data_IF_877716836302
#
_entry.id   IF_877716836302
#
_cell.length_a   1.000
_cell.length_b   1.000
_cell.length_c   1.000
_cell.angle_alpha   90.00
_cell.angle_beta   90.00
_cell.angle_gamma   90.00
#
_symmetry.space_group_name_H-M   'P 1'
#
loop_
_entity.id
_entity.type
_entity.pdbx_description
1 polymer ?
#
# COMPACT_ATOMS: atom_id res chain seq x y z
N UNK A 1 -3.54 37.26 16.49
CA UNK A 1 -4.45 36.76 17.35
C UNK A 1 -6.10 35.69 17.04
N UNK A 2 -6.07 35.43 16.08
CA UNK A 2 -7.23 34.58 15.46
C UNK A 2 -7.16 33.35 14.70
N UNK A 3 -6.29 32.60 15.61
CA UNK A 3 -6.09 30.65 14.78
C UNK A 3 -6.32 29.91 16.16
N UNK A 4 -6.68 30.77 17.34
CA UNK A 4 -7.38 29.94 18.43
C UNK A 4 -8.15 28.72 18.26
N UNK A 5 -9.19 29.14 17.54
CA UNK A 5 -10.60 28.12 17.84
C UNK A 5 -11.14 27.98 16.60
N UNK A 6 -10.28 27.46 15.90
CA UNK A 6 -10.94 26.42 14.52
C UNK A 6 -11.18 24.77 15.25
N UNK A 7 -12.19 24.17 14.80
CA UNK A 7 -12.55 22.94 15.64
C UNK A 7 -11.71 22.09 14.98
N UNK A 8 -11.15 21.26 15.28
CA UNK A 8 -10.13 20.15 15.16
C UNK A 8 -10.16 19.44 14.29
N UNK A 9 -9.86 19.00 12.57
CA UNK A 9 -10.19 18.73 11.47
C UNK A 9 -10.79 17.34 11.82
N UNK A 10 -11.78 16.60 11.67
CA UNK A 10 -11.84 15.28 11.83
C UNK A 10 -11.68 14.39 10.96
N UNK A 11 -11.20 15.06 9.43
CA UNK A 11 -9.89 14.50 8.74
C UNK A 11 -8.89 14.97 7.96
N UNK A 12 -8.14 14.59 8.13
CA UNK A 12 -6.52 15.06 7.77
C UNK A 12 -6.43 14.96 5.96
N UNK A 13 -6.22 16.21 5.09
CA UNK A 13 -5.89 16.56 4.28
C UNK A 13 -5.43 15.51 4.06
N UNK A 14 -5.76 14.96 2.57
CA UNK A 14 -4.06 14.35 1.90
C UNK A 14 -3.27 15.60 1.79
N UNK A 15 -1.97 15.60 1.98
CA UNK A 15 -1.00 16.69 1.68
C UNK A 15 -1.26 16.69 0.65
N UNK A 16 -1.01 18.15 -0.15
CA UNK A 16 -1.40 18.49 -1.84
C UNK A 16 -0.19 17.82 -2.25
N UNK A 17 -0.26 16.39 -3.41
CA UNK A 17 1.07 16.22 -3.27
C UNK A 17 1.76 16.45 -4.62
N UNK A 18 1.61 17.80 -4.89
CA UNK A 18 1.82 18.34 -6.27
C UNK A 18 2.70 19.77 -5.84
N UNK A 19 4.11 19.65 -6.61
CA UNK A 19 5.78 20.38 -5.90
C UNK A 19 6.20 19.67 -4.97
N UNK A 20 6.81 18.51 -4.37
CA UNK A 20 7.42 18.11 -2.95
C UNK A 20 8.92 19.31 -3.27
N UNK A 21 8.96 20.17 -2.79
CA UNK A 21 9.88 21.03 -2.73
C UNK A 21 11.58 20.73 -1.75
N UNK A 22 11.05 20.10 -0.75
CA UNK A 22 11.86 19.77 0.31
C UNK A 22 11.36 18.24 0.36
N UNK A 23 12.49 17.22 -0.82
CA UNK A 23 12.07 15.44 -0.66
C UNK A 23 12.52 15.12 0.35
N UNK A 24 11.78 14.18 1.42
CA UNK A 24 11.73 13.58 2.69
C UNK A 24 11.40 14.55 4.00
N UNK A 25 10.91 15.93 3.94
CA UNK A 25 10.99 16.77 4.65
C UNK A 25 9.37 16.31 5.69
N UNK A 26 9.71 16.29 7.03
CA UNK A 26 8.81 15.17 8.10
C UNK A 26 9.26 13.85 8.07
N UNK A 27 10.37 12.84 7.60
CA UNK A 27 10.14 11.83 7.50
C UNK A 27 10.31 11.32 8.74
N UNK A 28 9.39 10.39 9.19
CA UNK A 28 9.07 10.35 10.62
C UNK A 28 9.69 8.78 10.14
N UNK A 29 9.54 8.04 9.48
CA UNK A 29 9.60 6.40 9.00
C UNK A 29 11.17 6.22 8.53
N UNK A 30 11.97 7.31 8.66
CA UNK A 30 13.38 6.96 8.21
C UNK A 30 13.62 6.77 6.55
N UNK A 31 12.58 6.64 5.74
CA UNK A 31 12.65 6.14 4.50
C UNK A 31 13.58 6.55 4.02
N UNK A 32 14.22 8.37 3.81
CA UNK A 32 15.27 8.87 3.32
C UNK A 32 16.98 7.88 2.88
N UNK A 33 17.02 7.11 4.16
CA UNK A 33 17.92 6.05 4.01
C UNK A 33 17.82 4.67 3.04
N UNK A 34 16.33 4.86 3.04
CA UNK A 34 16.48 3.75 1.84
C UNK A 34 16.21 3.93 0.50
N UNK A 35 15.96 5.70 0.34
CA UNK A 35 15.82 6.56 -0.75
C UNK A 35 17.19 6.54 -1.54
N UNK A 36 18.24 6.84 -0.68
CA UNK A 36 19.83 7.24 -1.14
C UNK A 36 20.40 5.41 -1.08
N UNK A 37 20.02 4.47 -0.73
CA UNK A 37 20.33 3.15 -1.10
C UNK A 37 20.08 2.56 -2.32
N UNK A 38 18.85 3.49 -2.62
CA UNK A 38 18.28 2.90 -3.91
C UNK A 38 18.45 3.63 -5.12
N UNK A 39 18.85 4.99 -4.62
CA UNK A 39 19.67 5.79 -5.61
C UNK A 39 21.06 4.95 -6.32
N UNK A 40 21.72 5.29 -5.20
CA UNK A 40 23.15 4.38 -5.42
C UNK A 40 23.22 2.99 -6.04
N UNK A 41 22.27 2.21 -6.15
CA UNK A 41 21.81 1.32 -7.21
C UNK A 41 21.60 1.40 -8.22
N UNK A 42 20.90 2.30 -8.65
CA UNK A 42 20.23 3.11 -9.86
C UNK A 42 21.58 3.55 -10.34
N UNK A 43 22.63 4.61 -9.78
CA UNK A 43 23.68 4.93 -10.55
C UNK A 43 24.48 3.52 -11.36
N UNK A 44 24.43 2.85 -10.58
CA UNK A 44 24.96 1.35 -11.13
C UNK A 44 24.40 0.58 -11.83
N UNK A 45 23.45 0.93 -12.42
CA UNK A 45 22.65 0.17 -13.43
C UNK A 45 22.95 0.73 -15.20
N UNK A 46 23.40 -0.19 -15.88
CA UNK A 46 23.53 0.23 -17.28
C UNK A 46 23.12 -0.25 -18.81
N UNK A 47 22.17 -1.27 -17.54
CA UNK A 47 20.79 -1.59 -18.81
C UNK A 47 19.57 -1.12 -18.11
N UNK A 48 18.49 -1.56 -19.24
CA UNK A 48 17.51 -1.17 -18.84
C UNK A 48 16.52 -1.99 -17.13
N UNK A 49 15.88 -1.51 -16.45
CA UNK A 49 15.40 -2.12 -15.13
C UNK A 49 14.07 -2.23 -14.65
N UNK A 50 13.64 -2.90 -14.18
CA UNK A 50 11.90 -3.15 -13.43
C UNK A 50 12.26 -3.16 -12.26
N UNK A 51 12.65 -2.05 -11.16
CA UNK A 51 12.27 -2.40 -9.76
C UNK A 51 10.72 -2.80 -8.96
N UNK A 52 10.94 -3.23 -8.17
CA UNK A 52 9.37 -3.45 -7.81
C UNK A 52 9.20 -2.76 -6.12
N UNK A 53 8.44 -2.23 -5.69
CA UNK A 53 8.51 -1.60 -3.76
C UNK A 53 6.98 -2.20 -3.75
N UNK A 54 7.33 -3.17 -2.95
CA UNK A 54 6.21 -4.03 -2.47
C UNK A 54 5.94 -3.48 -0.97
N UNK A 55 4.35 -3.03 -0.83
CA UNK A 55 4.14 -3.33 0.36
C UNK A 55 2.53 -3.21 0.53
N UNK A 56 1.46 -3.64 1.70
CA UNK A 56 0.45 -3.42 1.55
C UNK A 56 -0.12 -2.15 1.35
N UNK A 57 -1.72 -2.16 1.57
CA UNK A 57 -2.23 -0.97 1.33
C UNK A 57 -2.09 -0.27 3.13
N UNK A 58 -2.25 1.16 2.56
CA UNK A 58 -1.81 2.20 3.96
C UNK A 58 -0.57 1.97 4.55
N UNK A 59 0.49 1.35 3.78
CA UNK A 59 1.99 1.67 4.42
C UNK A 59 2.82 2.80 3.62
N UNK A 60 2.29 3.83 3.19
CA UNK A 60 3.11 5.05 2.76
C UNK A 60 3.76 4.80 1.29
N UNK A 61 2.99 3.93 0.49
CA UNK A 61 3.96 3.80 -0.39
C UNK A 61 3.99 5.23 -1.46
N UNK A 62 2.63 5.28 -2.01
CA UNK A 62 2.38 6.35 -2.83
C UNK A 62 3.57 7.80 -2.28
N UNK A 63 3.37 8.17 -0.95
CA UNK A 63 4.56 8.80 -0.25
C UNK A 63 5.92 9.06 -0.24
N UNK A 64 6.10 7.34 -0.33
CA UNK A 64 7.52 7.38 -0.28
C UNK A 64 8.09 7.37 -1.85
N UNK A 65 7.42 7.09 -2.95
CA UNK A 65 7.24 7.05 -4.47
C UNK A 65 7.48 8.30 -4.88
N UNK A 66 6.73 9.37 -4.53
CA UNK A 66 6.92 10.72 -5.39
C UNK A 66 7.50 11.55 -4.18
N UNK A 67 8.27 11.11 -2.69
CA UNK A 67 9.27 11.85 -2.14
C UNK A 67 10.45 11.47 -3.05
N UNK A 68 10.88 9.93 -3.44
CA UNK A 68 11.77 9.58 -3.78
C UNK A 68 12.05 10.41 -5.51
N UNK A 69 10.93 10.15 -6.20
CA UNK A 69 10.85 11.01 -7.58
C UNK A 69 11.30 12.52 -7.58
N UNK A 70 10.99 12.96 -6.21
CA UNK A 70 11.21 14.85 -6.12
C UNK A 70 12.76 14.66 -5.99
N UNK A 71 13.28 13.68 -5.02
CA UNK A 71 14.31 13.88 -5.00
C UNK A 71 15.43 13.39 -5.75
N UNK A 72 15.34 12.78 -6.91
CA UNK A 72 15.48 12.06 -7.94
C UNK A 72 16.09 13.72 -9.07
N UNK A 73 14.61 13.94 -9.05
CA UNK A 73 14.69 15.34 -10.43
C UNK A 73 15.60 16.25 -9.33
N UNK A 74 15.66 16.43 -8.09
CA UNK A 74 16.97 17.10 -7.04
C UNK A 74 18.18 17.00 -7.48
N UNK A 75 18.70 15.87 -7.56
CA UNK A 75 19.30 14.96 -8.00
C UNK A 75 20.18 15.37 -9.34
N UNK A 76 19.09 15.32 -10.47
CA UNK A 76 19.22 15.78 -12.17
C UNK A 76 19.20 14.81 -12.74
N UNK A 77 18.35 13.61 -12.47
CA UNK A 77 17.82 12.27 -12.86
C UNK A 77 16.40 13.43 -13.64
N UNK A 78 16.17 12.63 -14.94
CA UNK A 78 14.89 12.83 -15.52
C UNK A 78 13.88 11.90 -15.06
N UNK A 79 13.10 12.06 -14.25
CA UNK A 79 11.65 11.39 -13.88
C UNK A 79 10.49 11.43 -14.07
N UNK A 80 9.89 10.70 -14.51
CA UNK A 80 8.06 10.35 -14.84
C UNK A 80 7.39 10.29 -13.83
N UNK A 81 6.89 10.08 -13.78
CA UNK A 81 5.50 9.43 -12.47
C UNK A 81 3.53 9.10 -13.36
N UNK A 82 3.35 8.18 -13.32
CA UNK A 82 2.17 7.85 -13.90
C UNK A 82 1.63 6.70 -12.99
N UNK A 83 0.66 8.09 -12.58
CA UNK A 83 -0.56 7.38 -11.33
C UNK A 83 -1.43 6.25 -12.31
N UNK A 84 -1.46 4.51 -12.11
CA UNK A 84 -1.73 3.99 -13.47
C UNK A 84 -3.70 3.93 -12.86
N UNK A 85 -4.06 3.98 -11.71
CA UNK A 85 -5.00 3.88 -11.24
C UNK A 85 -5.94 4.97 -11.91
N UNK A 86 -5.66 6.49 -11.68
CA UNK A 86 -6.04 7.50 -12.39
C UNK A 86 -6.21 7.53 -13.81
N UNK A 87 -5.64 6.90 -14.91
CA UNK A 87 -5.37 6.53 -15.74
C UNK A 87 -6.08 5.15 -16.47
N UNK A 88 -6.87 4.28 -15.65
CA UNK A 88 -7.10 3.07 -16.35
C UNK A 88 -8.26 2.94 -17.08
N UNK A 89 -9.21 4.32 -17.67
CA UNK A 89 -9.74 3.81 -18.43
C UNK A 89 -9.35 4.33 -20.18
N UNK A 90 -7.81 4.01 -19.85
CA UNK A 90 -7.10 3.72 -21.58
C UNK A 90 -7.01 2.67 -21.79
N UNK A 91 -8.03 2.44 -23.05
CA UNK A 91 -7.62 0.83 -23.61
C UNK A 91 -6.47 0.17 -23.74
N UNK A 92 -5.08 0.97 -24.05
CA UNK A 92 -3.89 0.45 -24.04
C UNK A 92 -2.93 1.00 -23.40
N UNK A 93 -2.52 0.52 -22.34
CA UNK A 93 -1.48 1.26 -21.58
C UNK A 93 -0.19 1.18 -22.26
N UNK A 94 0.04 1.30 -23.27
CA UNK A 94 1.11 1.64 -23.47
C UNK A 94 1.01 3.04 -24.06
N UNK A 95 -0.11 3.29 -24.61
CA UNK A 95 -0.28 5.22 -24.86
C UNK A 95 0.20 5.62 -23.45
N UNK A 96 0.05 5.46 -21.76
CA UNK A 96 0.17 5.87 -21.05
C UNK A 96 1.40 5.91 -20.93
N UNK A 97 2.52 4.98 -21.10
CA UNK A 97 4.03 4.87 -21.31
C UNK A 97 4.88 5.52 -22.00
N UNK A 98 4.10 5.62 -23.33
CA UNK A 98 4.51 6.46 -24.53
C UNK A 98 4.54 8.04 -23.76
N UNK A 99 2.88 8.56 -23.38
CA UNK A 99 2.80 9.94 -23.26
C UNK A 99 3.62 10.44 -22.68
N UNK A 100 4.09 9.67 -21.40
CA UNK A 100 4.82 9.79 -20.52
C UNK A 100 6.24 10.15 -20.53
N UNK A 101 6.40 9.00 -21.60
CA UNK A 101 8.28 8.97 -22.42
C UNK A 101 8.24 10.22 -23.31
N UNK A 102 7.47 10.52 -23.71
CA UNK A 102 7.19 11.78 -24.65
C UNK A 102 7.50 13.28 -24.23
N UNK A 103 6.85 13.19 -22.65
CA UNK A 103 6.48 14.36 -21.72
C UNK A 103 8.19 14.87 -21.57
N UNK A 104 8.59 13.43 -21.23
CA UNK A 104 9.93 13.58 -20.83
C UNK A 104 11.36 13.79 -21.78
N UNK A 105 11.07 13.42 -22.47
CA UNK A 105 11.34 14.26 -24.11
C UNK A 105 11.34 15.33 -24.36
N UNK A 106 10.18 16.40 -23.89
CA UNK A 106 9.63 17.68 -24.70
C UNK A 106 10.47 18.97 -23.83
N UNK A 107 11.13 18.50 -23.14
CA UNK A 107 12.35 18.85 -22.14
C UNK A 107 13.54 19.51 -22.64
N UNK A 108 14.17 19.04 -24.17
CA UNK A 108 14.58 19.24 -25.27
C UNK A 108 14.46 19.78 -26.28
N UNK A 109 14.03 20.91 -26.96
CA UNK A 109 13.39 21.96 -27.73
C UNK A 109 13.10 20.74 -29.23
N UNK A 110 14.31 20.48 -29.95
CA UNK A 110 14.77 20.18 -30.97
C UNK A 110 14.59 18.18 -31.23
N UNK A 111 14.67 17.51 -30.33
CA UNK A 111 14.46 16.37 -29.91
C UNK A 111 12.82 15.91 -29.70
N UNK A 112 11.89 16.95 -29.48
CA UNK A 112 10.65 16.45 -28.87
C UNK A 112 9.94 16.43 -30.24
N UNK A 113 10.11 16.68 -31.07
CA UNK A 113 9.51 17.30 -32.84
C UNK A 113 9.29 15.89 -33.37
N UNK A 114 10.59 15.26 -33.67
CA UNK A 114 10.77 14.11 -34.05
C UNK A 114 10.14 12.86 -33.21
N UNK A 115 10.57 12.67 -31.73
CA UNK A 115 10.14 12.10 -30.99
C UNK A 115 8.65 12.09 -30.57
N UNK A 116 7.72 13.28 -30.66
CA UNK A 116 6.40 13.34 -30.74
C UNK A 116 5.96 12.63 -32.28
N UNK A 117 6.57 12.54 -32.83
CA UNK A 117 5.73 12.56 -33.97
C UNK A 117 5.72 11.14 -34.50
N UNK A 118 6.91 10.07 -33.52
CA UNK A 118 7.25 8.81 -33.72
C UNK A 118 6.34 7.65 -32.68
N UNK A 119 5.52 8.77 -31.91
CA UNK A 119 4.79 8.52 -30.95
C UNK A 119 3.76 8.24 -31.68
N UNK A 120 3.41 9.17 -32.02
CA UNK A 120 1.99 9.68 -33.08
C UNK A 120 1.59 8.49 -33.76
N UNK A 121 2.72 8.09 -34.65
CA UNK A 121 2.52 7.05 -35.57
C UNK A 121 2.73 5.41 -34.84
N UNK A 122 3.42 5.61 -33.63
CA UNK A 122 2.90 4.04 -33.01
C UNK A 122 1.82 4.22 -32.65
N UNK A 123 1.18 4.84 -31.58
CA UNK A 123 -0.25 4.88 -31.31
C UNK A 123 -1.36 4.98 -31.92
N UNK A 124 -1.14 5.64 -33.16
CA UNK A 124 -1.94 5.28 -34.57
C UNK A 124 -2.04 3.66 -35.16
N UNK A 125 -0.57 2.98 -35.03
CA UNK A 125 -0.53 1.62 -35.62
C UNK A 125 -0.70 0.96 -34.61
N UNK A 126 -0.52 0.99 -33.40
CA UNK A 126 -1.03 0.16 -32.37
C UNK A 126 -2.20 0.13 -31.62
N UNK A 127 -3.14 1.24 -31.77
CA UNK A 127 -4.15 1.18 -31.00
C UNK A 127 -5.06 0.61 -31.88
N UNK A 128 -5.64 0.49 -33.02
CA UNK A 128 -6.58 0.21 -33.39
C UNK A 128 -6.73 -1.43 -33.55
N UNK A 129 -5.44 -2.23 -33.12
CA UNK A 129 -5.17 -3.66 -33.46
C UNK A 129 -5.17 -4.44 -32.10
N UNK A 130 -5.36 -3.57 -30.77
CA UNK A 130 -5.40 -4.06 -29.45
C UNK A 130 -6.44 -3.88 -28.94
N UNK A 131 -7.43 -2.77 -29.20
CA UNK A 131 -9.10 -2.90 -29.20
C UNK A 131 -10.04 -4.01 -29.15
N UNK A 132 -9.56 -5.19 -29.95
CA UNK A 132 -9.80 -5.88 -29.99
C UNK A 132 -9.31 -7.98 -29.64
N UNK A 133 -8.50 -7.90 -29.01
CA UNK A 133 -7.88 -8.64 -27.66
C UNK A 133 -8.29 -8.81 -26.66
N UNK A 134 -9.32 -8.16 -25.88
CA UNK A 134 -9.34 -7.47 -24.63
C UNK A 134 -10.67 -7.76 -24.28
N UNK A 135 -11.10 -8.98 -24.63
CA UNK A 135 -13.13 -9.54 -24.16
C UNK A 135 -12.47 -11.07 -23.82
N UNK A 136 -11.84 -12.14 -24.50
CA UNK A 136 -11.51 -13.60 -23.69
C UNK A 136 -11.58 -14.15 -23.07
N UNK A 137 -11.49 -13.05 -21.63
CA UNK A 137 -10.82 -14.15 -20.24
C UNK A 137 -11.92 -14.15 -19.35
N UNK A 138 -13.36 -13.77 -20.09
CA UNK A 138 -14.64 -13.50 -18.95
C UNK A 138 -15.83 -14.47 -19.81
N UNK A 139 -15.12 -15.16 -20.80
CA UNK A 139 -16.33 -15.98 -21.09
C UNK A 139 -16.47 -17.49 -21.56
N UNK A 140 -15.53 -17.89 -19.96
CA UNK A 140 -15.68 -19.49 -19.54
C UNK A 140 -16.78 -20.09 -19.08
N UNK A 141 -18.01 -19.04 -18.94
CA UNK A 141 -19.46 -19.54 -18.54
C UNK A 141 -20.55 -19.49 -19.80
N UNK A 142 -20.69 -18.76 -20.81
CA UNK A 142 -21.26 -18.98 -22.01
C UNK A 142 -20.80 -18.90 -22.84
N UNK A 143 -21.17 -19.37 -23.85
CA UNK A 143 -20.56 -19.92 -25.64
C UNK A 143 -19.84 -19.48 -26.31
N UNK A 144 -18.59 -19.84 -26.57
CA UNK A 144 -17.58 -19.29 -27.44
C UNK A 144 -18.72 -18.96 -28.94
N UNK A 145 -18.83 -17.60 -28.49
CA UNK A 145 -19.40 -16.61 -30.15
C UNK A 145 -18.17 -16.10 -30.68
N UNK A 146 -17.17 -15.08 -29.94
CA UNK A 146 -16.29 -14.30 -30.67
C UNK A 146 -15.06 -14.88 -31.75
N UNK A 147 -14.83 -16.53 -31.13
CA UNK A 147 -13.85 -17.01 -32.33
C UNK A 147 -14.63 -17.63 -32.96
N UNK A 148 -15.93 -17.77 -33.54
CA UNK A 148 -16.95 -18.51 -34.25
C UNK A 148 -17.68 -17.24 -35.12
N UNK A 149 -17.96 -16.19 -34.82
CA UNK A 149 -18.41 -15.11 -35.43
C UNK A 149 -17.21 -14.67 -36.59
N UNK A 150 -16.06 -14.36 -36.30
CA UNK A 150 -14.86 -14.23 -37.41
C UNK A 150 -14.66 -15.45 -38.30
N UNK A 151 -14.91 -16.14 -37.82
CA UNK A 151 -14.97 -17.44 -39.03
C UNK A 151 -16.73 -17.91 -39.18
N UNK A 152 -17.23 -18.04 -39.02
CA UNK A 152 -18.70 -18.03 -39.22
C UNK A 152 -19.09 -17.00 -40.23
N UNK A 153 -18.86 -15.96 -40.45
CA UNK A 153 -19.07 -14.76 -41.39
C UNK A 153 -17.91 -15.27 -42.83
N UNK A 154 -16.92 -15.91 -42.53
CA UNK A 154 -16.18 -16.73 -43.61
C UNK A 154 -16.69 -18.19 -44.19
N UNK A 155 -17.31 -18.69 -43.32
CA UNK A 155 -17.46 -19.91 -43.43
C UNK A 155 -18.81 -20.16 -44.45
N UNK A 156 -19.51 -19.48 -43.88
CA UNK A 156 -21.08 -19.18 -45.00
C UNK A 156 -20.88 -18.55 -46.02
N UNK A 157 -19.97 -18.69 -47.12
CA UNK A 157 -19.85 -17.77 -48.31
C UNK A 157 -19.18 -19.42 -48.84
N UNK A 158 -19.87 -20.18 -49.40
CA UNK A 158 -19.08 -21.27 -50.07
C UNK A 158 -18.89 -21.25 -51.66
N UNK A 159 -17.99 -20.30 -52.18
CA UNK A 159 -17.38 -20.56 -53.27
C UNK A 159 -16.22 -20.48 -53.40
N UNK A 160 -15.16 -20.20 -54.55
CA UNK A 160 -14.15 -20.37 -54.49
C UNK A 160 -13.22 -18.76 -54.31
N UNK A 161 -14.47 -17.90 -53.93
CA UNK A 161 -13.98 -16.38 -53.50
C UNK A 161 -13.62 -16.61 -51.50
N UNK A 162 -14.52 -17.87 -51.35
CA UNK A 162 -13.79 -17.49 -49.62
C UNK A 162 -12.43 -18.02 -49.55
N UNK A 163 -11.52 -18.59 -50.07
CA UNK A 163 -10.40 -19.38 -50.44
C UNK A 163 -9.55 -18.31 -50.02
N UNK A 164 -9.88 -16.77 -50.93
CA UNK A 164 -9.28 -15.58 -51.38
C UNK A 164 -9.26 -14.70 -50.37
N UNK A 165 -11.00 -14.84 -50.29
CA UNK A 165 -11.28 -14.16 -49.06
C UNK A 165 -10.84 -14.14 -47.30
N UNK A 166 -10.25 -15.95 -47.06
CA UNK A 166 -9.64 -16.21 -45.79
C UNK A 166 -8.24 -15.84 -46.21
N UNK A 167 -7.74 -16.18 -47.45
CA UNK A 167 -6.21 -15.73 -47.66
C UNK A 167 -6.21 -14.06 -47.08
N UNK A 168 -6.65 -13.25 -48.13
CA UNK A 168 -6.88 -11.75 -47.38
C UNK A 168 -6.96 -11.54 -46.12
N UNK A 169 -7.86 -12.44 -45.57
CA UNK A 169 -8.11 -12.03 -43.74
C UNK A 169 -6.81 -11.86 -43.50
N UNK A 170 -6.25 -13.68 -43.72
CA UNK A 170 -4.71 -14.00 -43.07
C UNK A 170 -4.00 -12.94 -43.02
N UNK A 171 -3.51 -12.59 -44.16
CA UNK A 171 -2.41 -11.53 -44.91
C UNK A 171 -3.07 -10.49 -44.47
N UNK A 172 -4.09 -9.63 -44.38
CA UNK A 172 -4.59 -8.00 -43.39
C UNK A 172 -4.17 -8.64 -41.97
N UNK A 173 -4.50 -9.55 -41.44
CA UNK A 173 -4.22 -9.65 -40.16
C UNK A 173 -2.45 -9.84 -40.04
N UNK A 174 -1.79 -10.71 -40.61
CA UNK A 174 -0.46 -10.75 -40.54
C UNK A 174 0.42 -9.14 -40.88
N UNK A 175 -0.18 -8.37 -42.01
CA UNK A 175 0.30 -7.03 -42.28
C UNK A 175 0.00 -6.32 -41.06
N UNK A 176 -1.61 -6.45 -40.37
CA UNK A 176 -1.28 -5.69 -39.27
C UNK A 176 -0.38 -6.31 -38.24
N UNK A 177 -0.53 -7.51 -37.77
CA UNK A 177 0.77 -7.75 -36.96
C UNK A 177 2.06 -7.35 -37.28
N UNK A 178 2.70 -7.53 -38.25
CA UNK A 178 4.09 -6.76 -38.83
C UNK A 178 3.67 -5.50 -38.63
N UNK A 179 3.05 -5.07 -38.91
CA UNK A 179 3.17 -3.41 -38.24
C UNK A 179 3.13 -2.74 -36.95
N UNK A 180 2.10 -3.69 -36.75
CA UNK A 180 2.02 -3.17 -35.06
C UNK A 180 3.86 -3.30 -34.01
N UNK A 181 3.99 -4.75 -34.58
CA UNK A 181 5.65 -5.18 -34.22
C UNK A 181 6.39 -4.27 -34.86
N UNK A 182 6.67 -3.87 -35.90
CA UNK A 182 7.80 -2.48 -36.43
C UNK A 182 6.99 -0.92 -36.19
N UNK A 183 6.06 -0.65 -35.55
CA UNK A 183 5.62 0.30 -34.99
C UNK A 183 6.36 0.48 -33.24
N UNK A 184 6.17 -0.56 -32.24
CA UNK A 184 6.88 -0.97 -31.94
C UNK A 184 8.35 -0.65 -31.22
N UNK A 185 9.07 -1.60 -32.40
CA UNK A 185 10.28 -1.59 -32.23
C UNK A 185 11.06 -0.16 -32.74
N UNK A 186 10.28 0.53 -33.58
CA UNK A 186 10.63 1.93 -34.13
C UNK A 186 10.57 2.83 -33.08
N UNK A 187 9.44 2.60 -31.91
CA UNK A 187 9.47 3.37 -30.59
C UNK A 187 10.47 2.99 -29.82
N UNK A 188 10.76 1.93 -29.43
CA UNK A 188 11.57 1.17 -28.49
C UNK A 188 13.04 1.87 -28.90
N UNK A 189 13.43 1.77 -30.34
CA UNK A 189 14.63 2.50 -30.67
C UNK A 189 14.53 4.41 -30.30
N UNK A 190 13.31 4.85 -30.70
CA UNK A 190 13.53 6.28 -30.36
C UNK A 190 13.50 6.08 -28.78
N UNK A 191 12.90 5.64 -28.41
CA UNK A 191 13.56 5.34 -26.86
C UNK A 191 14.35 5.32 -26.40
N UNK A 192 15.33 4.46 -26.75
CA UNK A 192 16.77 4.02 -26.55
C UNK A 192 18.05 5.30 -26.90
N UNK A 193 17.54 6.04 -27.88
CA UNK A 193 18.36 7.29 -28.46
C UNK A 193 18.01 8.08 -27.05
N UNK A 194 16.70 8.44 -27.25
CA UNK A 194 16.62 9.48 -25.88
C UNK A 194 16.86 8.87 -24.87
N UNK A 195 17.40 7.87 -24.29
CA UNK A 195 17.65 7.75 -23.11
C UNK A 195 18.76 7.68 -22.99
N UNK A 196 19.71 7.34 -24.03
CA UNK A 196 21.39 7.99 -24.47
C UNK A 196 21.30 9.47 -24.06
N UNK A 197 21.01 9.43 -25.19
CA UNK A 197 20.95 10.97 -24.98
C UNK A 197 21.07 12.06 -23.36
N UNK A 198 19.87 11.44 -22.73
CA UNK A 198 19.45 12.06 -21.51
C UNK A 198 20.11 11.57 -20.33
N UNK A 199 20.57 10.52 -20.39
CA UNK A 199 22.14 10.02 -19.74
C UNK A 199 23.10 10.67 -19.93
N UNK A 200 23.62 10.93 -21.07
CA UNK A 200 24.67 11.90 -21.31
C UNK A 200 24.76 13.01 -20.99
N UNK A 201 23.34 14.06 -20.90
CA UNK A 201 23.15 15.22 -20.73
C UNK A 201 23.34 15.46 -18.97
N UNK A 202 23.51 14.31 -18.36
CA UNK A 202 22.54 14.26 -17.10
C UNK A 202 24.32 13.34 -15.90
N UNK A 203 25.45 13.31 -16.41
CA UNK A 203 26.57 12.78 -16.00
C UNK A 203 26.34 11.17 -15.75
N UNK A 204 25.44 10.74 -16.72
CA UNK A 204 25.44 9.00 -17.29
C UNK A 204 23.70 8.28 -16.15
N UNK A 205 23.52 9.39 -15.47
CA UNK A 205 21.90 9.01 -15.09
C UNK A 205 20.74 8.43 -15.73
N UNK A 206 20.11 7.41 -15.49
CA UNK A 206 18.97 6.88 -16.06
C UNK A 206 17.87 8.09 -16.27
N UNK A 207 17.20 7.20 -16.83
CA UNK A 207 15.84 8.06 -17.03
C UNK A 207 14.76 7.59 -16.12
N UNK A 208 14.04 7.65 -15.03
CA UNK A 208 13.31 6.82 -14.48
C UNK A 208 12.01 7.20 -14.49
N UNK A 209 11.32 5.67 -14.56
CA UNK A 209 9.36 6.05 -14.42
C UNK A 209 9.12 5.30 -12.78
N UNK A 210 8.11 6.33 -12.61
CA UNK A 210 7.63 5.80 -11.27
C UNK A 210 6.11 5.60 -11.82
N UNK A 211 5.66 3.99 -11.34
CA UNK A 211 4.39 3.49 -11.86
C UNK A 211 3.81 3.31 -10.48
N UNK A 212 2.71 3.77 -10.26
CA UNK A 212 1.94 3.76 -8.76
C UNK A 212 0.63 3.76 -8.75
N UNK A 213 -0.28 2.93 -7.72
CA UNK A 213 -1.96 2.27 -7.54
C UNK A 213 -2.28 1.42 -8.70
N UNK A 214 -1.12 0.24 -9.03
CA UNK A 214 -1.02 -0.96 -9.94
C UNK A 214 -2.37 -1.74 -9.38
N UNK A 215 -2.03 -1.80 -8.15
CA UNK A 215 -2.57 -2.73 -7.47
C UNK A 215 -4.52 -2.10 -6.90
N UNK A 216 -4.83 -0.98 -7.58
CA UNK A 216 -6.23 -0.38 -7.39
C UNK A 216 -6.73 -0.89 -8.99
N UNK A 217 -6.04 -0.86 -9.95
CA UNK A 217 -6.25 -1.09 -11.08
C UNK A 217 -7.20 -2.22 -11.51
N UNK A 218 -7.93 -2.27 -12.56
CA UNK A 218 -8.64 -3.00 -13.00
C UNK A 218 -7.55 -4.45 -13.48
N UNK A 219 -8.42 -5.71 -12.80
CA UNK A 219 -7.52 -6.83 -13.24
C UNK A 219 -6.65 -6.79 -14.71
N UNK A 220 -7.46 -7.05 -15.55
CA UNK A 220 -6.96 -6.92 -17.18
C UNK A 220 -6.00 -5.91 -17.52
N UNK A 221 -6.41 -4.24 -17.00
CA UNK A 221 -5.36 -3.18 -17.05
C UNK A 221 -4.04 -3.14 -16.75
N UNK A 222 -4.35 -4.11 -15.03
CA UNK A 222 -2.78 -3.97 -14.42
C UNK A 222 -1.96 -4.67 -14.95
N UNK A 223 -2.19 -6.06 -15.52
CA UNK A 223 -1.47 -7.35 -15.81
C UNK A 223 -1.12 -6.78 -17.57
N UNK A 224 -1.70 -6.24 -18.32
CA UNK A 224 -1.50 -5.67 -19.69
C UNK A 224 -0.36 -4.18 -19.38
N UNK A 225 -0.42 -3.57 -18.68
CA UNK A 225 0.45 -2.81 -18.15
C UNK A 225 2.01 -2.95 -18.01
N UNK A 226 2.25 -4.33 -17.18
CA UNK A 226 3.02 -4.81 -16.84
C UNK A 226 3.64 -5.70 -18.36
N UNK A 227 2.40 -6.48 -18.90
CA UNK A 227 3.36 -6.49 -20.13
C UNK A 227 3.41 -5.57 -21.14
N UNK A 228 3.09 -4.23 -21.07
CA UNK A 228 3.48 -3.65 -22.26
C UNK A 228 5.23 -3.02 -21.63
N UNK A 229 5.19 -3.21 -20.03
CA UNK A 229 6.87 -2.50 -19.80
C UNK A 229 8.36 -3.41 -20.56
N UNK A 230 7.47 -4.84 -20.47
CA UNK A 230 8.27 -5.47 -20.87
C UNK A 230 9.12 -5.53 -22.19
N UNK A 231 8.32 -4.79 -23.36
CA UNK A 231 8.86 -4.16 -24.48
C UNK A 231 10.21 -2.69 -24.27
N UNK A 232 10.30 -2.64 -23.17
CA UNK A 232 11.40 -1.62 -22.90
C UNK A 232 12.38 -2.33 -21.85
N UNK A 233 12.59 -3.42 -21.11
CA UNK A 233 12.89 -4.06 -20.60
C UNK A 233 14.81 -3.95 -20.79
N UNK A 234 15.11 -3.81 -22.25
CA UNK A 234 16.45 -3.98 -22.99
C UNK A 234 17.02 -2.27 -22.92
N UNK A 235 16.14 -1.48 -22.96
CA UNK A 235 16.17 0.30 -23.27
C UNK A 235 17.32 0.37 -22.03
N UNK A 236 19.09 0.73 -22.78
CA UNK A 236 19.64 1.19 -21.74
C UNK A 236 18.93 2.45 -21.44
N UNK A 237 19.60 2.49 -19.94
CA UNK A 237 19.71 3.85 -18.89
C UNK A 237 17.93 4.54 -18.55
N UNK A 238 17.15 3.40 -19.07
CA UNK A 238 15.70 3.49 -18.66
C UNK A 238 15.39 2.61 -17.53
N UNK A 239 15.01 3.31 -16.20
CA UNK A 239 14.63 2.04 -15.47
C UNK A 239 13.06 2.61 -14.80
N UNK A 240 12.28 1.60 -14.86
CA UNK A 240 10.63 1.17 -14.11
C UNK A 240 10.53 0.86 -12.51
N UNK A 241 10.16 1.98 -12.05
CA UNK A 241 9.54 1.68 -10.45
C UNK A 241 8.28 1.10 -9.71
N UNK A 242 8.32 0.34 -10.14
CA UNK A 242 6.84 -0.55 -9.37
C UNK A 242 6.24 -0.25 -8.53
N UNK A 243 5.83 0.33 -7.93
CA UNK A 243 5.03 1.00 -6.60
C UNK A 243 3.85 -0.23 -6.27
N UNK A 244 3.36 -1.53 -6.02
CA UNK A 244 2.80 -2.22 -6.12
C UNK A 244 2.63 -2.54 -4.47
N UNK A 245 1.11 -3.31 -4.13
CA UNK A 245 1.13 -4.58 -3.67
C UNK A 245 0.77 -5.79 -4.04
N UNK A 246 1.79 -6.85 -3.87
CA UNK A 246 2.45 -8.04 -4.68
C UNK A 246 1.15 -8.97 -4.72
N UNK A 247 0.69 -8.81 -3.48
CA UNK A 247 -0.73 -10.48 -3.11
C UNK A 247 -1.75 -9.45 -3.98
N UNK A 248 -2.10 -8.10 -3.92
CA UNK A 248 -3.12 -7.75 -5.25
C UNK A 248 -3.04 -8.26 -6.51
N UNK A 249 -1.65 -7.51 -6.79
CA UNK A 249 -1.54 -8.00 -8.20
C UNK A 249 -1.36 -9.62 -8.36
N UNK A 250 -0.75 -10.47 -7.96
CA UNK A 250 -0.53 -11.63 -8.12
C UNK A 250 -2.21 -12.21 -8.00
N UNK A 251 -2.98 -11.72 -7.07
CA UNK A 251 -5.03 -12.25 -7.07
C UNK A 251 -5.37 -11.26 -9.01
N UNK A 252 -4.52 -10.41 -9.10
CA UNK A 252 -4.91 -9.68 -10.67
C UNK A 252 -4.64 -10.51 -11.38
N UNK A 253 -3.52 -11.04 -11.43
CA UNK A 253 -3.14 -12.56 -12.55
C UNK A 253 -3.55 -13.45 -12.75
N UNK A 254 -3.87 -13.96 -11.85
CA UNK A 254 -4.89 -15.49 -11.14
C UNK A 254 -6.38 -15.00 -11.87
N UNK A 255 -6.88 -13.86 -11.88
CA UNK A 255 -8.24 -13.97 -12.28
C UNK A 255 -7.75 -13.10 -14.09
N UNK A 256 -7.15 -13.27 -13.85
CA UNK A 256 -6.77 -13.03 -15.67
C UNK A 256 -6.37 -14.29 -16.56
N UNK A 257 -5.69 -14.86 -15.58
CA UNK A 257 -5.05 -16.42 -16.61
C UNK A 257 -5.70 -17.70 -15.88
N UNK A 258 -6.47 -17.66 -14.70
CA UNK A 258 -7.07 -18.49 -14.06
C UNK A 258 -6.26 -18.87 -12.84
N UNK A 259 -7.29 -19.24 -11.85
CA UNK A 259 -6.49 -19.65 -10.66
C UNK A 259 -5.61 -20.63 -10.17
N UNK A 260 -5.10 -21.45 -11.13
CA UNK A 260 -4.00 -22.79 -11.10
C UNK A 260 -2.90 -22.01 -11.68
N UNK A 261 -3.29 -20.68 -12.01
CA UNK A 261 -1.90 -19.95 -12.48
C UNK A 261 -0.40 -19.43 -11.56
N UNK A 262 0.58 -19.56 -11.79
CA UNK A 262 1.58 -19.78 -10.78
C UNK A 262 1.93 -17.59 -10.78
N UNK A 263 1.18 -17.53 -10.41
CA UNK A 263 1.50 -15.41 -10.25
C UNK A 263 2.59 -15.24 -9.92
N UNK A 264 3.18 -15.72 -9.08
CA UNK A 264 4.51 -15.42 -8.21
C UNK A 264 5.52 -15.69 -9.17
N UNK A 265 5.35 -16.62 -9.79
CA UNK A 265 6.63 -17.05 -11.15
C UNK A 265 6.41 -16.07 -12.35
N UNK A 266 5.05 -15.88 -12.98
CA UNK A 266 4.78 -14.79 -13.83
C UNK A 266 5.56 -13.89 -13.50
N UNK A 267 5.09 -12.68 -12.39
CA UNK A 267 5.32 -11.73 -11.94
C UNK A 267 6.77 -11.27 -12.04
N UNK A 268 7.58 -12.42 -11.50
CA UNK A 268 9.34 -12.54 -11.43
C UNK A 268 9.83 -12.57 -12.68
N UNK A 269 9.09 -13.28 -13.77
CA UNK A 269 9.95 -12.60 -14.99
C UNK A 269 9.65 -11.04 -15.77
N UNK A 270 9.25 -10.39 -14.72
CA UNK A 270 9.20 -8.79 -15.25
C UNK A 270 9.41 -7.76 -14.38
N UNK A 271 10.12 -8.59 -13.06
CA UNK A 271 10.95 -7.65 -11.97
C UNK A 271 12.25 -8.10 -12.22
N UNK A 272 13.42 -7.04 -12.11
CA UNK A 272 14.73 -7.14 -12.04
C UNK A 272 15.44 -7.16 -10.65
N UNK A 273 14.97 -6.08 -9.70
CA UNK A 273 14.87 -6.19 -8.28
C UNK A 273 13.60 -6.10 -7.84
N UNK A 274 13.19 -6.51 -6.37
CA UNK A 274 12.02 -6.45 -5.74
C UNK A 274 12.52 -6.38 -4.56
N UNK A 275 12.37 -5.25 -3.96
CA UNK A 275 12.22 -4.80 -2.20
C UNK A 275 10.47 -4.62 -1.82
N UNK A 276 10.68 -5.06 -0.61
CA UNK A 276 9.52 -4.46 0.60
C UNK A 276 10.00 -3.19 0.85
N UNK A 277 8.88 -2.28 1.18
CA UNK A 277 9.26 -1.20 2.45
C UNK A 277 9.20 -1.47 3.67
N UNK A 278 10.29 -1.03 4.70
CA UNK A 278 10.67 -1.29 5.91
C UNK A 278 9.28 -0.83 6.78
N UNK A 279 8.95 -2.22 7.24
CA UNK A 279 7.87 -2.34 8.54
C UNK A 279 8.40 -2.27 10.04
N UNK A 280 7.88 -1.39 11.13
CA UNK A 280 8.90 -1.27 11.99
C UNK A 280 8.11 -2.78 13.07
N UNK A 281 8.84 -3.96 13.61
CA UNK A 281 8.89 -5.00 14.15
C UNK A 281 8.46 -4.97 15.81
N UNK A 282 9.44 -3.96 16.19
CA UNK A 282 9.83 -3.99 17.41
C UNK A 282 8.65 -3.24 18.43
N UNK A 283 8.58 -4.60 19.82
CA UNK A 283 7.26 -3.98 20.76
C UNK A 283 8.36 -2.90 21.50
N UNK A 284 9.28 -2.39 21.75
CA UNK A 284 10.54 -1.85 22.17
C UNK A 284 9.75 -0.50 22.03
N UNK A 285 8.91 0.29 22.53
CA UNK A 285 8.53 1.32 22.51
C UNK A 285 9.00 2.38 23.31
N UNK A 286 9.35 2.79 24.18
CA UNK A 286 9.74 3.57 25.50
C UNK A 286 11.09 4.04 24.67
N UNK A 287 11.90 3.71 23.86
CA UNK A 287 12.99 4.32 23.22
C UNK A 287 12.45 5.63 22.40
N UNK A 288 13.21 7.06 22.95
CA UNK A 288 12.83 8.14 22.88
C UNK A 288 13.10 8.06 20.85
N UNK A 289 12.96 6.84 20.54
CA UNK A 289 13.35 7.47 19.00
C UNK A 289 12.28 6.64 18.39
N UNK A 290 11.40 5.57 18.96
CA UNK A 290 10.29 4.40 18.43
C UNK A 290 9.90 5.12 16.78
N UNK A 291 9.86 4.33 15.73
CA UNK A 291 9.29 4.98 14.36
C UNK A 291 7.74 5.20 14.26
N UNK A 292 6.97 4.19 15.18
CA UNK A 292 5.72 4.43 15.25
C UNK A 292 4.47 5.23 15.99
N UNK A 293 5.57 5.36 17.57
CA UNK A 293 5.45 5.96 18.53
C UNK A 293 5.11 8.02 17.72
N UNK A 294 6.46 8.18 17.13
CA UNK A 294 6.62 8.94 16.60
C UNK A 294 5.48 9.57 15.43
N UNK A 295 4.96 8.34 14.84
CA UNK A 295 3.82 8.52 13.40
C UNK A 295 2.39 8.47 13.85
N UNK A 296 2.15 8.51 15.25
CA UNK A 296 0.96 8.08 16.56
C UNK A 296 0.89 9.79 16.57
N UNK A 297 2.08 10.06 17.60
CA UNK A 297 2.28 11.58 18.15
C UNK A 297 2.35 12.38 17.01
N UNK A 298 2.81 12.59 15.67
CA UNK A 298 2.31 13.58 14.70
C UNK A 298 1.33 13.41 14.54
N UNK A 299 0.19 11.96 13.82
CA UNK A 299 -1.00 11.86 13.73
C UNK A 299 -1.96 12.64 14.49
N UNK A 300 -1.65 12.31 15.94
CA UNK A 300 -2.36 13.01 17.11
C UNK A 300 -2.49 14.68 16.88
N UNK A 301 -1.40 15.48 16.62
CA UNK A 301 -0.64 16.34 16.66
C UNK A 301 -1.63 16.92 15.39
N UNK A 302 -2.00 16.57 14.34
CA UNK A 302 -2.60 16.78 12.86
C UNK A 302 -4.03 16.96 13.51
N UNK A 303 -4.46 16.02 14.32
CA UNK A 303 -5.83 16.37 15.16
C UNK A 303 -6.03 17.33 16.00
N UNK A 304 -5.06 18.16 16.05
CA UNK A 304 -4.88 19.50 17.24
C UNK A 304 -5.14 19.43 18.53
N UNK A 305 -4.42 17.93 18.81
CA UNK A 305 -3.92 17.28 20.26
C UNK A 305 -2.61 17.65 20.50
N UNK A 306 -2.58 19.18 21.45
CA UNK A 306 -1.50 19.60 21.83
C UNK A 306 -0.39 19.27 22.46
N UNK A 307 -0.64 17.93 23.16
CA UNK A 307 -0.14 17.20 24.42
C UNK A 307 0.84 15.83 24.12
N UNK A 308 2.01 15.62 24.07
CA UNK A 308 2.28 14.30 23.61
C UNK A 308 1.47 12.98 23.96
N UNK A 309 1.35 12.18 22.51
CA UNK A 309 0.65 11.25 22.68
C UNK A 309 0.38 10.51 24.00
N UNK A 310 1.50 10.59 25.06
CA UNK A 310 1.32 10.00 26.46
C UNK A 310 1.45 8.46 26.28
N UNK A 311 0.46 7.63 27.78
CA UNK A 311 0.06 6.63 27.47
C UNK A 311 -0.44 5.72 26.28
N UNK A 312 -1.42 6.57 25.40
CA UNK A 312 -1.94 6.27 24.50
C UNK A 312 -1.23 5.72 23.33
N UNK A 313 -0.49 6.94 22.71
CA UNK A 313 0.74 6.81 21.86
C UNK A 313 1.14 5.30 21.99
N UNK A 314 1.72 5.32 22.87
CA UNK A 314 3.13 3.79 24.02
C UNK A 314 2.35 2.93 23.17
N UNK A 315 0.76 2.71 24.18
CA UNK A 315 0.29 1.37 24.12
C UNK A 315 -0.08 1.24 22.53
N UNK A 316 -0.59 2.45 21.73
CA UNK A 316 -1.17 2.68 20.39
C UNK A 316 0.05 1.99 19.51
N UNK A 317 1.51 2.43 19.51
CA UNK A 317 2.38 1.76 18.94
C UNK A 317 3.34 0.35 19.18
N UNK A 318 2.44 -0.14 20.62
CA UNK A 318 2.74 -1.61 20.69
C UNK A 318 1.59 -2.34 20.10
N UNK A 319 0.41 -1.77 20.29
CA UNK A 319 -0.72 -2.47 19.25
C UNK A 319 -0.26 -2.35 17.66
N UNK A 320 0.19 -1.45 17.13
CA UNK A 320 0.24 -1.56 15.75
C UNK A 320 1.28 -2.94 15.40
N UNK A 321 2.24 -3.03 16.24
CA UNK A 321 3.05 -4.31 15.92
C UNK A 321 2.46 -5.31 16.42
N UNK A 322 1.68 -5.63 17.26
CA UNK A 322 0.83 -6.97 17.52
C UNK A 322 -0.29 -7.19 16.71
N UNK A 323 -1.07 -6.02 16.11
CA UNK A 323 -2.12 -6.58 15.30
C UNK A 323 -1.82 -6.38 13.74
N UNK A 324 -0.12 -5.92 13.56
CA UNK A 324 -0.05 -5.54 12.33
C UNK A 324 -0.45 -4.29 11.64
N UNK A 325 -1.22 -3.24 12.27
CA UNK A 325 -1.80 -1.80 11.64
C UNK A 325 -0.62 -1.33 11.04
N UNK A 326 -1.21 -0.85 9.42
CA UNK A 326 -0.83 -0.09 8.35
C UNK A 326 -0.77 1.30 9.29
N UNK A 327 -0.10 2.62 8.65
CA UNK A 327 0.25 3.39 8.91
C UNK A 327 -1.23 4.02 8.80
N UNK A 328 -2.19 3.71 7.89
CA UNK A 328 -3.72 4.18 7.85
C UNK A 328 -4.82 3.82 8.83
N UNK A 329 -4.36 2.59 9.27
CA UNK A 329 -4.84 2.48 10.74
C UNK A 329 -4.75 2.75 11.98
N UNK A 330 -3.19 3.37 11.92
CA UNK A 330 -3.05 4.27 13.49
C UNK A 330 -3.56 5.46 12.95
N UNK A 331 -3.39 6.10 11.49
CA UNK A 331 -4.79 7.26 11.90
C UNK A 331 -6.08 7.61 12.40
N UNK A 332 -6.00 5.92 11.52
CA UNK A 332 -7.89 5.78 12.20
C UNK A 332 -7.95 5.61 13.81
N UNK A 333 -6.94 4.95 13.94
CA UNK A 333 -6.82 4.81 15.44
C UNK A 333 -7.23 5.98 16.33
N UNK A 334 -6.40 6.82 16.01
CA UNK A 334 -6.03 8.35 16.42
C UNK A 334 -7.36 8.79 16.60
N UNK A 335 -8.26 8.98 15.04
CA UNK A 335 -9.29 9.70 15.24
C UNK A 335 -10.85 9.05 16.23
N UNK A 336 -10.78 7.58 16.12
CA UNK A 336 -11.38 7.02 16.89
C UNK A 336 -10.88 7.30 18.24
N UNK A 337 -9.93 7.27 19.32
CA UNK A 337 -9.49 7.54 20.12
C UNK A 337 -9.84 9.39 20.62
N UNK A 338 -10.08 9.99 19.36
CA UNK A 338 -10.22 12.00 20.14
C UNK A 338 -11.76 11.78 19.74
N UNK A 339 -12.74 10.53 18.92
CA UNK A 339 -13.68 10.37 19.35
C UNK A 339 -14.43 9.55 20.48
N UNK A 340 -14.16 8.76 21.53
CA UNK A 340 -13.93 8.24 22.82
C UNK A 340 -13.80 8.79 23.84
N UNK A 341 -13.88 9.99 24.00
CA UNK A 341 -13.26 10.99 25.19
C UNK A 341 -12.50 10.67 26.04
N UNK A 342 -11.19 10.52 25.36
CA UNK A 342 -9.31 10.05 26.21
C UNK A 342 -9.78 9.94 27.55
N UNK A 343 -10.16 8.63 28.13
CA UNK A 343 -9.59 7.67 29.43
C UNK A 343 -9.28 6.31 28.89
N UNK A 344 -8.55 6.25 29.63
CA UNK A 344 -8.09 4.40 29.84
C UNK A 344 -7.16 4.46 28.90
N UNK A 345 -6.75 5.31 28.69
CA UNK A 345 -5.49 5.47 27.46
C UNK A 345 -5.10 4.19 26.78
N UNK A 346 -4.53 2.87 27.99
CA UNK A 346 -3.61 2.20 27.13
C UNK A 346 -4.72 1.12 26.59
N UNK A 347 -6.40 0.84 27.79
CA UNK A 347 -7.40 -0.02 27.21
C UNK A 347 -7.89 0.45 25.85
N UNK A 348 -7.74 2.19 25.34
CA UNK A 348 -8.53 2.14 24.46
C UNK A 348 -7.67 1.95 23.41
N UNK A 349 -6.30 2.11 23.57
CA UNK A 349 -5.36 1.90 22.04
C UNK A 349 -5.39 0.41 21.66
N UNK A 350 -5.56 -0.56 22.56
CA UNK A 350 -5.89 -2.43 22.64
C UNK A 350 -7.27 -2.14 21.92
N UNK A 351 -8.49 -1.50 22.72
CA UNK A 351 -9.94 -2.19 21.94
C UNK A 351 -10.38 -0.86 20.41
N UNK A 352 -9.83 -0.10 20.54
CA UNK A 352 -9.01 0.48 18.84
C UNK A 352 -8.80 -0.20 17.86
N UNK A 353 -7.41 -1.05 18.13
CA UNK A 353 -6.93 -1.46 17.19
C UNK A 353 -7.48 -3.20 17.13
N UNK A 354 -8.26 -3.56 18.08
CA UNK A 354 -8.98 -4.86 18.22
C UNK A 354 -10.16 -4.11 17.39
N UNK A 355 -10.92 -3.06 17.55
CA UNK A 355 -11.88 -2.77 16.55
C UNK A 355 -11.71 -3.14 14.91
N UNK A 356 -10.52 -2.22 14.85
CA UNK A 356 -9.66 -2.14 13.63
C UNK A 356 -9.27 -3.15 12.53
N UNK A 357 -8.86 -4.36 13.05
CA UNK A 357 -8.14 -5.20 12.65
C UNK A 357 -9.28 -6.74 13.09
N UNK A 358 -9.64 -6.91 14.20
CA UNK A 358 -11.03 -7.91 14.15
C UNK A 358 -12.41 -7.38 14.62
N UNK A 359 -12.85 -6.30 13.42
CA UNK A 359 -14.59 -6.20 13.83
C UNK A 359 -15.22 -6.96 13.98
N UNK A 360 -15.54 -8.10 14.28
CA UNK A 360 -16.12 -8.92 14.48
C UNK A 360 -16.30 -9.83 15.98
N UNK A 361 -14.99 -9.66 16.51
CA UNK A 361 -14.72 -10.18 17.69
C UNK A 361 -14.95 -8.64 18.81
N UNK A 362 -14.86 -7.66 17.99
CA UNK A 362 -15.31 -6.32 18.64
C UNK A 362 -16.60 -6.38 18.69
N UNK A 363 -17.48 -6.51 17.28
CA UNK A 363 -18.83 -6.57 18.20
C UNK A 363 -19.35 -7.87 18.73
N UNK A 364 -18.73 -8.69 18.92
CA UNK A 364 -19.11 -9.88 19.56
C UNK A 364 -19.29 -9.13 21.38
N UNK A 365 -17.93 -8.39 21.63
CA UNK A 365 -17.93 -7.77 22.44
C UNK A 365 -19.08 -6.93 23.07
N UNK A 366 -19.87 -6.32 22.38
CA UNK A 366 -21.17 -5.51 23.00
C UNK A 366 -21.87 -6.65 23.45
N UNK A 367 -22.54 -7.43 23.27
CA UNK A 367 -23.33 -7.94 24.22
C UNK A 367 -22.60 -8.97 25.21
N UNK A 368 -23.22 -8.17 26.14
CA UNK A 368 -22.45 -7.98 27.82
C UNK A 368 -22.03 -9.46 28.14
N UNK A 369 -22.23 -10.61 27.49
CA UNK A 369 -22.34 -12.06 27.65
C UNK A 369 -21.38 -13.11 26.79
N UNK A 370 -20.94 -12.59 26.26
CA UNK A 370 -20.11 -12.91 24.74
C UNK A 370 -19.02 -13.51 25.89
N UNK A 371 -18.62 -15.06 26.28
CA UNK A 371 -17.50 -15.03 26.47
C UNK A 371 -16.30 -15.79 25.96
N UNK A 372 -16.88 -16.61 25.06
CA UNK A 372 -16.10 -16.95 23.85
C UNK A 372 -15.64 -16.10 22.80
N UNK A 373 -16.16 -14.78 22.61
CA UNK A 373 -15.22 -13.27 22.30
C UNK A 373 -14.08 -13.03 23.05
N UNK A 374 -14.89 -12.61 24.55
CA UNK A 374 -13.49 -12.25 25.66
C UNK A 374 -12.44 -13.28 25.60
N UNK A 375 -12.54 -14.41 25.00
CA UNK A 375 -11.55 -15.57 25.27
C UNK A 375 -10.53 -15.31 24.19
N UNK A 376 -11.38 -15.20 22.90
CA UNK A 376 -10.39 -14.92 21.72
C UNK A 376 -10.34 -13.75 21.68
N UNK A 377 -10.39 -12.12 22.45
CA UNK A 377 -10.01 -11.06 22.87
C UNK A 377 -8.55 -11.17 23.43
N UNK A 378 -8.22 -12.34 24.37
CA UNK A 378 -7.77 -12.50 25.22
C UNK A 378 -6.34 -13.20 24.39
N UNK A 379 -6.63 -14.04 23.99
CA UNK A 379 -6.02 -14.79 22.71
C UNK A 379 -5.12 -13.97 21.57
N UNK A 380 -5.40 -12.95 20.93
CA UNK A 380 -4.97 -11.65 20.08
C UNK A 380 -3.92 -11.27 21.18
N UNK A 381 -3.63 -11.01 22.35
CA UNK A 381 -2.80 -10.80 23.30
C UNK A 381 -1.79 -11.29 23.25
N UNK A 382 -1.95 -12.63 23.11
CA UNK A 382 -0.78 -13.89 23.49
C UNK A 382 0.72 -13.86 22.72
N UNK A 383 0.71 -12.98 21.73
CA UNK A 383 2.18 -12.92 21.37
C UNK A 383 3.02 -12.07 22.63
N UNK A 384 2.39 -11.28 23.57
CA UNK A 384 2.84 -10.73 24.51
C UNK A 384 3.32 -11.36 25.34
N UNK A 385 2.64 -12.65 25.76
CA UNK A 385 2.78 -13.57 27.01
C UNK A 385 3.73 -14.26 27.11
N UNK A 386 4.58 -14.73 25.67
CA UNK A 386 5.96 -15.78 26.23
C UNK A 386 7.35 -15.28 27.16
N UNK A 387 7.05 -14.53 27.83
CA UNK A 387 8.37 -13.76 28.29
C UNK A 387 8.19 -12.90 29.25
N UNK A 388 8.30 -14.22 30.39
CA UNK A 388 8.31 -13.42 31.75
C UNK A 388 9.17 -12.57 32.31
N UNK A 389 10.44 -12.40 31.64
CA UNK A 389 11.70 -11.45 31.75
C UNK A 389 10.97 -10.27 31.83
N UNK A 390 10.24 -9.19 31.90
CA UNK A 390 9.70 -8.23 31.15
C UNK A 390 9.24 -7.56 32.47
N UNK A 391 9.59 -7.63 33.50
CA UNK A 391 8.95 -6.79 34.77
C UNK A 391 10.27 -5.78 34.94
N UNK A 392 10.10 -4.21 35.06
CA UNK A 392 10.65 -3.40 35.16
C UNK A 392 11.49 -2.42 34.00
N UNK A 393 11.30 -2.76 33.00
CA UNK A 393 11.71 -2.10 31.65
C UNK A 393 10.74 -1.19 31.54
N UNK A 394 11.25 -0.08 31.42
CA UNK A 394 10.36 1.24 30.37
C UNK A 394 9.84 0.71 29.32
N UNK A 395 10.93 0.15 28.43
CA UNK A 395 11.23 -0.20 26.87
C UNK A 395 9.79 -0.89 26.28
N UNK A 396 9.29 -1.85 27.35
CA UNK A 396 8.86 -2.91 27.44
C UNK A 396 7.38 -2.90 27.67
N UNK A 397 7.14 -1.59 28.93
CA UNK A 397 5.97 -1.35 29.44
C UNK A 397 4.56 -1.65 28.52
N UNK A 398 4.68 -1.63 27.70
CA UNK A 398 3.25 -1.71 26.68
C UNK A 398 2.98 -3.18 27.11
N UNK A 399 4.10 -4.01 26.83
CA UNK A 399 4.07 -5.68 26.50
C UNK A 399 3.41 -5.75 28.42
N UNK A 400 4.05 -4.87 29.43
CA UNK A 400 3.38 -5.89 30.82
C UNK A 400 2.19 -4.94 30.98
N UNK A 401 2.03 -3.83 30.32
CA UNK A 401 0.38 -3.63 30.56
C UNK A 401 -0.70 -4.56 29.99
N UNK A 402 0.08 -4.89 28.40
CA UNK A 402 -1.12 -5.95 27.91
C UNK A 402 -1.13 -7.62 28.24
N UNK A 403 0.43 -8.15 29.17
CA UNK A 403 0.24 -9.19 30.21
C UNK A 403 -0.86 -8.76 31.21
N UNK A 404 -1.22 -7.64 31.56
CA UNK A 404 -1.85 -7.79 33.09
C UNK A 404 -3.38 -7.43 32.68
N UNK A 405 -3.55 -6.69 31.65
CA UNK A 405 -5.00 -6.83 31.38
C UNK A 405 -5.12 -8.01 31.13
N UNK A 406 -4.23 -8.86 29.80
CA UNK A 406 -4.57 -9.92 29.74
C UNK A 406 -5.24 -11.30 31.15
N UNK A 407 -4.30 -11.32 31.95
CA UNK A 407 -5.02 -12.17 33.23
C UNK A 407 -5.79 -11.46 33.97
N UNK A 408 -6.10 -10.05 34.21
CA UNK A 408 -7.67 -9.23 35.02
C UNK A 408 -8.72 -9.53 33.81
N UNK A 409 -8.63 -9.42 32.77
CA UNK A 409 -9.61 -10.49 31.79
C UNK A 409 -10.00 -11.91 31.98
N UNK A 410 -9.29 -12.40 31.91
CA UNK A 410 -8.69 -13.81 31.89
C UNK A 410 -9.72 -14.32 33.29
N UNK A 411 -9.66 -13.23 34.49
CA UNK A 411 -10.27 -13.80 35.64
C UNK A 411 -11.65 -13.28 35.89
N UNK A 412 -12.14 -12.43 34.99
CA UNK A 412 -13.32 -12.08 34.92
C UNK A 412 -14.55 -12.61 35.31
N UNK A 413 -14.57 -14.08 34.67
CA UNK A 413 -15.80 -15.13 34.28
C UNK A 413 -15.74 -15.94 36.18
N UNK A 414 -14.98 -15.83 36.41
CA UNK A 414 -14.67 -16.42 38.03
C UNK A 414 -14.88 -15.10 38.95
N UNK A 415 -14.37 -14.06 38.77
CA UNK A 415 -15.14 -12.87 39.37
C UNK A 415 -16.27 -12.45 39.89
N UNK A 416 -17.32 -13.01 38.65
CA UNK A 416 -18.68 -12.63 38.67
C UNK A 416 -19.64 -13.70 39.06
N UNK A 417 -18.79 -14.88 39.75
CA UNK A 417 -19.30 -15.34 40.36
C UNK A 417 -18.92 -15.66 41.62
N UNK A 418 -18.41 -14.60 42.22
CA UNK A 418 -17.91 -14.13 42.93
C UNK A 418 -17.21 -15.42 44.54
N UNK A 419 -15.97 -16.30 43.66
CA UNK A 419 -15.14 -17.01 44.01
C UNK A 419 -14.09 -16.22 44.43
N UNK A 420 -13.73 -16.66 46.21
CA UNK A 420 -12.95 -16.11 47.10
C UNK A 420 -11.52 -16.08 46.65
N UNK A 421 -11.39 -17.22 46.20
CA UNK A 421 -9.93 -17.59 45.98
C UNK A 421 -9.42 -16.75 44.28
N UNK A 422 -10.18 -16.16 44.36
CA UNK A 422 -9.49 -15.63 43.19
C UNK A 422 -9.69 -13.77 43.21
N UNK A 423 -10.46 -13.27 44.33
CA UNK A 423 -10.38 -12.03 44.80
C UNK A 423 -9.27 -10.99 45.15
N UNK A 424 -8.00 -12.10 45.95
CA UNK A 424 -7.05 -11.77 46.23
C UNK A 424 -6.28 -11.36 45.49
N UNK A 425 -6.26 -12.58 44.32
CA UNK A 425 -5.27 -12.23 43.02
C UNK A 425 -5.61 -11.15 42.45
N UNK A 426 -7.05 -10.65 41.96
CA UNK A 426 -7.66 -9.95 41.25
C UNK A 426 -7.11 -8.45 42.18
N UNK A 427 -7.16 -8.38 43.54
CA UNK A 427 -6.46 -7.22 44.03
C UNK A 427 -5.22 -7.21 43.87
N UNK A 428 -4.65 -7.91 43.68
CA UNK A 428 -3.34 -8.00 43.53
C UNK A 428 -2.60 -7.28 42.10
N UNK A 429 -3.49 -7.83 41.44
CA UNK A 429 -3.02 -7.38 39.79
C UNK A 429 -4.14 -6.13 38.99
N UNK A 430 -4.87 -5.73 39.95
CA UNK A 430 -5.42 -4.08 39.50
C UNK A 430 -4.28 -3.22 40.27
N UNK A 431 -3.70 -3.44 41.64
CA UNK A 431 -2.69 -2.94 41.94
C UNK A 431 -1.55 -2.89 41.29
N UNK A 432 -0.77 -3.87 41.00
CA UNK A 432 0.35 -3.32 40.26
C UNK A 432 -0.05 -2.80 38.94
N UNK A 433 -1.54 -2.82 38.30
CA UNK A 433 -1.83 -2.07 36.94
C UNK A 433 -1.73 -0.85 36.65
N UNK A 434 -2.16 -0.60 37.86
CA UNK A 434 -2.51 1.35 38.35
C UNK A 434 -0.75 1.52 38.67
N UNK A 435 -0.28 0.33 39.62
CA UNK A 435 1.33 0.77 39.99
C UNK A 435 1.59 0.95 38.82
N UNK A 436 2.09 0.46 37.93
CA UNK A 436 2.78 0.67 36.52
C UNK A 436 2.07 1.93 35.82
N UNK A 437 0.79 2.12 35.57
CA UNK A 437 0.43 3.43 34.82
C UNK A 437 0.87 4.45 35.61
N UNK A 438 0.40 4.90 36.86
CA UNK A 438 0.75 6.27 37.53
C UNK A 438 2.78 6.29 37.51
N UNK A 439 3.21 5.45 37.53
CA UNK A 439 4.72 5.51 37.30
C UNK A 439 5.48 6.51 36.07
N UNK A 440 4.39 6.58 34.96
CA UNK A 440 4.55 6.47 34.15
C UNK A 440 4.64 8.07 33.53
N UNK A 441 3.26 7.82 33.39
CA UNK A 441 1.75 9.15 32.96
C UNK A 441 1.34 9.61 33.73
N UNK A 442 1.31 9.50 35.30
CA UNK A 442 0.84 9.86 36.07
C UNK A 442 -1.04 10.24 36.08
N UNK A 443 -1.23 9.24 35.74
CA UNK A 443 -3.01 9.72 35.66
C UNK A 443 -4.15 8.38 34.74
N UNK A 444 -5.13 8.17 35.31
CA UNK A 444 -6.01 7.86 34.47
C UNK A 444 -6.52 6.21 33.83
N UNK A 445 -5.58 5.29 34.46
CA UNK A 445 -5.90 4.11 34.27
C UNK A 445 -6.65 3.62 35.48
N UNK A 446 -7.38 2.73 34.84
CA UNK A 446 -8.92 2.33 35.92
C UNK A 446 -8.28 1.72 36.78
N UNK A 447 -8.58 1.65 37.91
CA UNK A 447 -8.18 0.51 38.94
C UNK A 447 -9.13 -0.62 39.16
N UNK A 448 -10.45 -0.07 38.17
CA UNK A 448 -11.51 -1.59 38.29
C UNK A 448 -11.80 -1.66 37.24
N UNK A 449 -10.60 -2.54 36.17
CA UNK A 449 -11.16 -2.68 34.55
C UNK A 449 -12.09 -3.81 34.39
N UNK A 450 -12.63 -3.88 35.10
CA UNK A 450 -13.98 -5.14 35.40
C UNK A 450 -14.81 -4.33 34.74
N UNK A 451 -14.98 -3.16 35.26
CA UNK A 451 -16.44 -2.55 35.20
C UNK A 451 -15.45 -1.04 33.73
N UNK A 452 -14.48 -1.07 33.77
CA UNK A 452 -14.00 0.17 33.05
C UNK A 452 -14.37 -0.35 31.20
N UNK A 453 -14.18 -2.22 31.25
CA UNK A 453 -14.11 -2.83 30.12
C UNK A 453 -15.51 -2.53 29.32
N UNK A 454 -16.29 -2.98 29.81
CA UNK A 454 -17.26 -2.92 29.11
C UNK A 454 -17.99 -1.52 28.93
N UNK A 455 -17.59 -0.30 29.84
CA UNK A 455 -17.86 1.26 29.32
C UNK A 455 -16.79 1.62 28.56
N UNK A 456 -15.82 1.19 28.39
CA UNK A 456 -14.43 1.69 27.18
C UNK A 456 -15.08 0.70 26.11
N UNK A 457 -15.60 -0.05 25.93
CA UNK A 457 -16.28 -0.69 24.30
C UNK A 457 -17.43 0.49 24.17
N UNK A 458 -18.30 0.39 24.70
CA UNK A 458 -19.77 1.33 24.87
C UNK A 458 -19.06 2.26 24.18
N UNK A 459 -18.14 3.21 24.80
CA UNK A 459 -17.28 4.66 24.10
C UNK A 459 -17.27 4.49 23.02
N UNK A 460 -16.54 3.32 22.27
CA UNK A 460 -16.11 3.19 21.14
C UNK A 460 -17.17 2.62 19.82
N UNK A 461 -18.63 2.58 20.46
CA UNK A 461 -19.56 2.03 19.84
C UNK A 461 -20.34 3.61 19.36
N UNK A 462 -20.24 3.85 18.13
CA UNK A 462 -20.67 4.92 17.01
C UNK A 462 -21.81 4.66 16.15
N UNK A 463 -22.38 3.42 16.45
CA UNK A 463 -23.38 2.69 16.13
C UNK A 463 -24.71 3.47 16.88
N UNK A 464 -25.36 4.50 16.87
CA UNK A 464 -26.49 5.16 17.44
C UNK A 464 -27.70 3.82 18.16
N UNK A 465 -27.60 3.64 18.83
CA UNK A 465 -28.51 2.02 19.24
C UNK A 465 -30.05 3.12 18.56
#
# INVERSE_FOLDING_TARGET
>A
MAEANAPAPLALPNPTQEAIDAPFAGDLLRRRELAGTLTAYLERLRSGAVLALDAPWGEGKTWFARHWAAQLRQEGYRVGVIDAFEQDYIDDPFLLIAAELTQLCAADEGAAKTFRQKVASAATTVLPFLARVGVNALGRLAGTSDLADGISEAAEAASDDAADAAKAWVEKRLAGYAAEKASVQAFTKEVEAFTATASDANDGRPVVVFIDELDRCRPAFAVRLIERIKHFFDVPNLVFVLVMNRDQLEKAIRGVYGTETDATAYLGKFLHLSLRLPKEDSLRVGENNHIIKAFVDAALQRYGYLEDGGEFAHCLAACAVLFNLSLRDIERACALYLLSGARWQGLMAYLIALKIKRPEIFRRLRARDDREALIECIRELSPVGRRPEFDGDINLWPASYFNLLKELLALQPAALRGEPTVEDTLKQRRRLLYEHSQKLYGADTPHDVVQAFPKAVARLDLELT
#
